data_IF_271395439637
#
_entry.id   IF_271395439637
#
_cell.length_a   1.000
_cell.length_b   1.000
_cell.length_c   1.000
_cell.angle_alpha   90.00
_cell.angle_beta   90.00
_cell.angle_gamma   90.00
#
_symmetry.space_group_name_H-M   'P 1'
#
loop_
_entity.id
_entity.type
_entity.pdbx_description
1 polymer ?
#
# COMPACT_ATOMS: atom_id res chain seq x y z
N UNK A 1 5.20 9.83 12.31
CA UNK A 1 3.80 10.19 11.98
C UNK A 1 3.70 11.15 10.93
N UNK A 2 4.40 12.45 10.87
CA UNK A 2 4.56 13.66 10.21
C UNK A 2 4.41 13.08 8.69
N UNK A 3 4.96 11.75 8.22
CA UNK A 3 4.75 11.26 7.11
C UNK A 3 3.39 11.37 6.37
N UNK A 4 2.13 10.92 7.29
CA UNK A 4 1.06 10.97 6.68
C UNK A 4 0.26 12.25 6.23
N UNK A 5 1.31 13.27 6.59
CA UNK A 5 0.27 14.88 6.53
C UNK A 5 1.54 15.28 5.43
N UNK A 6 2.02 14.76 4.75
CA UNK A 6 3.22 15.28 3.88
C UNK A 6 2.61 15.54 2.26
N UNK A 7 2.35 16.75 1.96
CA UNK A 7 1.42 16.86 1.10
C UNK A 7 1.79 16.43 -0.49
N UNK A 8 3.26 15.95 -0.79
CA UNK A 8 3.68 15.15 -2.05
C UNK A 8 3.39 13.60 -2.39
N UNK A 9 2.98 13.30 -0.99
CA UNK A 9 2.54 11.72 -1.05
C UNK A 9 1.20 11.31 -0.90
N UNK A 10 0.63 12.32 0.61
CA UNK A 10 -0.47 11.38 0.99
C UNK A 10 -1.54 13.16 1.20
N UNK A 11 -1.65 13.63 0.57
CA UNK A 11 -2.65 15.21 0.84
C UNK A 11 -3.66 14.81 0.06
N UNK A 12 -3.52 14.16 -1.57
CA UNK A 12 -4.44 14.23 -2.72
C UNK A 12 -5.45 12.46 -1.61
N UNK A 13 -5.10 12.38 -0.54
CA UNK A 13 -6.27 10.96 -0.08
C UNK A 13 -6.73 11.65 0.82
N UNK A 14 -6.52 12.61 1.68
CA UNK A 14 -7.14 13.24 2.75
C UNK A 14 -8.16 13.52 2.47
N UNK A 15 -8.65 14.01 1.12
CA UNK A 15 -10.20 13.95 0.33
C UNK A 15 -10.99 12.64 0.16
N UNK A 16 -10.31 11.54 0.58
CA UNK A 16 -11.48 10.29 0.49
C UNK A 16 -11.28 9.39 1.67
N UNK A 17 -10.13 9.79 2.54
CA UNK A 17 -9.95 8.75 3.55
C UNK A 17 -9.46 9.76 4.66
N UNK A 18 -10.20 9.55 5.54
CA UNK A 18 -10.08 10.05 7.26
C UNK A 18 -8.67 10.21 7.46
N UNK A 19 -7.51 10.67 7.69
CA UNK A 19 -6.71 10.58 8.18
C UNK A 19 -6.28 10.61 9.64
N UNK A 20 -7.37 11.06 10.94
CA UNK A 20 -7.52 11.10 11.81
C UNK A 20 -7.63 9.12 12.68
N UNK A 21 -7.60 8.22 12.13
CA UNK A 21 -7.16 7.26 12.78
C UNK A 21 -6.10 6.27 12.66
N UNK A 22 -5.36 6.91 11.50
CA UNK A 22 -4.21 6.91 11.21
C UNK A 22 -2.82 7.58 12.34
N UNK A 23 -3.16 8.55 12.16
CA UNK A 23 -2.64 9.43 12.77
C UNK A 23 -2.48 8.64 14.13
N UNK A 24 -3.80 8.19 14.88
CA UNK A 24 -3.37 7.82 16.41
C UNK A 24 -2.91 6.35 15.92
N UNK A 25 -3.24 5.65 15.36
CA UNK A 25 -2.97 4.30 15.07
C UNK A 25 -0.98 4.48 14.52
N UNK A 26 -0.81 5.46 13.98
CA UNK A 26 0.68 5.87 13.79
C UNK A 26 1.28 5.82 15.16
N UNK A 27 0.73 6.76 16.18
CA UNK A 27 1.52 7.29 17.24
C UNK A 27 1.52 6.45 18.07
N UNK A 28 0.31 5.29 18.30
CA UNK A 28 0.59 4.30 19.00
C UNK A 28 1.73 3.57 18.50
N UNK A 29 1.64 2.96 17.16
CA UNK A 29 2.36 1.91 17.04
C UNK A 29 4.21 2.02 16.86
N UNK A 30 4.54 3.48 16.57
CA UNK A 30 6.07 4.12 16.18
C UNK A 30 6.26 4.29 18.19
N UNK A 31 5.34 4.58 18.96
CA UNK A 31 5.42 4.76 20.32
C UNK A 31 6.19 3.14 21.28
N UNK A 32 5.18 2.61 20.76
CA UNK A 32 5.51 0.95 20.86
C UNK A 32 6.79 0.21 20.48
N UNK A 33 7.24 0.53 19.76
CA UNK A 33 8.38 0.10 18.59
C UNK A 33 9.47 0.50 19.05
N UNK A 34 10.78 -0.44 19.55
CA UNK A 34 11.95 -0.32 19.14
C UNK A 34 12.58 0.34 18.75
N UNK A 35 12.23 0.22 17.20
CA UNK A 35 12.19 0.90 15.77
C UNK A 35 11.64 1.66 15.22
N UNK A 36 11.24 2.75 15.49
CA UNK A 36 10.18 3.33 15.14
C UNK A 36 9.68 3.76 13.59
N UNK A 37 10.98 3.66 12.59
CA UNK A 37 10.84 3.27 11.48
C UNK A 37 10.34 2.46 10.86
N UNK A 38 10.23 1.04 10.81
CA UNK A 38 9.78 -0.26 11.03
C UNK A 38 8.60 -0.60 11.27
N UNK A 39 7.97 0.24 12.28
CA UNK A 39 6.19 0.32 12.75
C UNK A 39 6.29 1.46 11.77
N UNK A 40 6.35 2.30 10.92
CA UNK A 40 6.07 3.66 10.71
C UNK A 40 5.50 3.15 9.25
N UNK A 41 6.12 2.15 8.73
CA UNK A 41 6.29 2.03 6.96
C UNK A 41 4.21 0.89 7.05
N UNK A 42 4.27 0.00 8.16
CA UNK A 42 3.21 -0.91 7.88
C UNK A 42 2.23 0.11 8.23
N UNK A 43 1.70 1.33 8.90
CA UNK A 43 0.60 2.10 9.13
C UNK A 43 0.72 3.25 7.99
N UNK A 44 1.49 3.85 7.13
CA UNK A 44 1.66 4.45 6.21
C UNK A 44 1.55 3.30 4.75
N UNK A 45 1.37 1.91 4.75
CA UNK A 45 0.77 0.61 4.11
C UNK A 45 -0.64 0.76 3.84
N UNK A 46 -0.67 0.94 5.35
CA UNK A 46 -2.62 0.77 5.63
C UNK A 46 -3.10 1.68 5.17
N UNK A 47 -2.53 3.23 5.00
CA UNK A 47 -3.06 4.29 4.42
C UNK A 47 -3.44 4.46 3.26
N UNK A 48 -2.22 4.22 2.78
CA UNK A 48 -2.26 4.06 1.18
C UNK A 48 -3.51 3.00 0.59
N UNK A 49 -3.32 1.98 1.14
CA UNK A 49 -4.26 0.93 0.43
C UNK A 49 -5.83 1.30 0.98
N UNK A 50 -5.78 2.28 1.83
CA UNK A 50 -7.47 2.52 1.60
C UNK A 50 -7.61 3.44 0.73
N UNK A 51 -6.55 4.41 0.59
CA UNK A 51 -6.50 5.40 -0.66
C UNK A 51 -6.68 4.65 -2.03
N UNK A 52 -5.93 3.86 -2.47
CA UNK A 52 -6.27 2.69 -3.41
C UNK A 52 -7.52 2.36 -3.84
N UNK A 53 -8.21 1.90 -2.55
CA UNK A 53 -9.43 1.51 -3.13
C UNK A 53 -10.91 2.88 -3.02
N UNK A 54 -10.04 3.81 -2.78
CA UNK A 54 -11.31 4.91 -3.24
C UNK A 54 -10.50 5.51 -4.72
N UNK A 55 -9.78 4.38 -5.50
CA UNK A 55 -9.07 4.94 -6.57
C UNK A 55 -8.16 6.03 -6.24
N UNK A 56 -7.55 6.17 -5.52
CA UNK A 56 -6.26 7.05 -5.29
C UNK A 56 -5.03 6.55 -5.10
N UNK A 57 -4.10 6.28 -6.05
CA UNK A 57 -3.07 5.56 -6.10
C UNK A 57 -2.00 6.45 -5.42
N UNK A 58 -1.25 5.96 -4.43
CA UNK A 58 -0.51 6.58 -3.86
C UNK A 58 1.40 6.70 -4.48
N UNK A 59 2.42 7.50 -4.63
CA UNK A 59 3.88 6.44 -4.85
C UNK A 59 4.48 7.09 -3.37
N UNK A 60 4.36 6.48 -2.06
CA UNK A 60 5.13 6.76 -0.93
C UNK A 60 5.75 5.95 -1.02
N UNK A 61 6.50 5.00 -1.45
CA UNK A 61 7.45 4.40 -1.26
C UNK A 61 9.11 4.71 -2.18
N UNK A 62 10.05 4.87 -1.47
CA UNK A 62 11.02 4.94 -2.16
C UNK A 62 12.21 3.81 -1.79
N UNK A 63 13.44 3.87 -2.70
CA UNK A 63 14.53 3.12 -2.42
C UNK A 63 15.36 3.58 -1.32
N UNK A 64 14.99 4.38 -0.51
CA UNK A 64 15.52 5.02 0.85
C UNK A 64 14.69 5.16 1.87
N UNK A 65 13.08 5.34 1.62
CA UNK A 65 12.20 5.18 2.51
C UNK A 65 11.11 4.43 2.35
N UNK A 66 10.73 3.44 3.34
CA UNK A 66 10.22 1.95 3.44
C UNK A 66 9.96 1.15 2.04
N UNK A 67 11.63 1.07 1.53
CA UNK A 67 11.82 -0.03 0.25
C UNK A 67 10.84 -1.13 0.15
N UNK A 68 11.15 -1.63 -1.08
CA UNK A 68 9.83 -2.61 -1.26
C UNK A 68 11.02 -3.36 -2.36
N UNK A 69 11.81 -4.48 -1.81
CA UNK A 69 12.17 -4.88 -3.66
C UNK A 69 11.29 -6.50 -3.79
N UNK A 70 11.67 -6.22 -5.15
CA UNK A 70 11.04 -6.92 -6.14
C UNK A 70 11.71 -7.66 -6.55
N UNK A 71 11.98 -9.11 -6.90
CA UNK A 71 12.56 -9.68 -7.25
C UNK A 71 12.33 -10.50 -8.75
N UNK A 72 13.38 -11.35 -9.26
CA UNK A 72 12.41 -11.85 -10.54
C UNK A 72 12.14 -11.23 -11.77
N UNK A 73 12.37 -9.53 -12.05
CA UNK A 73 11.86 -9.11 -13.05
C UNK A 73 10.76 -8.42 -13.12
N UNK A 74 9.74 -8.14 -11.49
CA UNK A 74 8.75 -8.21 -11.05
C UNK A 74 9.25 -6.61 -10.94
N UNK A 75 8.02 -5.90 -11.09
CA UNK A 75 7.66 -4.13 -10.85
C UNK A 75 6.93 -3.75 -9.73
N UNK A 76 7.44 -3.19 -8.87
CA UNK A 76 6.30 -2.50 -7.85
C UNK A 76 5.62 -1.83 -7.85
N UNK A 77 4.34 -2.48 -7.54
CA UNK A 77 2.89 -1.58 -7.97
C UNK A 77 2.23 -1.39 -6.73
N UNK A 78 1.79 0.11 -6.24
CA UNK A 78 0.45 0.81 -5.51
C UNK A 78 -0.71 0.04 -5.39
N UNK A 79 -1.10 -0.32 -6.36
CA UNK A 79 -2.17 -0.87 -7.00
C UNK A 79 -2.33 -2.00 -8.09
N UNK A 80 -1.89 -3.14 -7.82
CA UNK A 80 -2.39 -4.22 -8.77
C UNK A 80 -3.28 -5.53 -8.54
N UNK A 81 -3.31 -6.09 -9.80
CA UNK A 81 -4.58 -7.64 -9.30
C UNK A 81 -4.15 -8.16 -8.05
N UNK A 82 -5.43 -8.35 -7.63
CA UNK A 82 -5.69 -9.09 -6.20
C UNK A 82 -5.03 -10.25 -6.47
N UNK A 83 -5.42 -10.76 -7.47
CA UNK A 83 -4.46 -12.51 -7.83
C UNK A 83 -4.14 -12.30 -9.13
N UNK A 84 -2.87 -12.24 -9.36
CA UNK A 84 -1.89 -12.29 -10.60
C UNK A 84 -2.20 -13.03 -11.18
N UNK A 85 -2.42 -13.02 -13.02
CA UNK A 85 -2.56 -14.11 -13.54
C UNK A 85 -0.78 -15.17 -14.14
N UNK A 86 -1.24 -16.18 -13.63
CA UNK A 86 -0.25 -16.93 -14.05
C UNK A 86 -0.08 -18.12 -15.42
N UNK A 87 1.03 -18.44 -15.98
CA UNK A 87 0.48 -19.60 -16.98
C UNK A 87 -0.90 -20.48 -16.67
N UNK A 88 -0.22 -20.85 -15.33
CA UNK A 88 -1.51 -21.93 -15.31
C UNK A 88 -3.38 -21.72 -15.27
N UNK A 89 -2.73 -20.32 -14.78
CA UNK A 89 -4.78 -19.23 -14.49
C UNK A 89 -4.70 -18.85 -15.79
N UNK A 90 -4.27 -19.16 -17.26
CA UNK A 90 -4.23 -17.94 -18.01
C UNK A 90 -5.69 -19.17 -18.62
N UNK A 91 -6.54 -18.80 -18.87
CA UNK A 91 -7.86 -18.71 -19.21
C UNK A 91 -9.07 -19.21 -18.42
N UNK A 92 -8.53 -19.37 -16.92
CA UNK A 92 -9.29 -19.66 -15.79
C UNK A 92 -10.35 -18.20 -15.62
N UNK A 93 -11.33 -18.73 -14.93
CA UNK A 93 -11.85 -17.74 -13.95
C UNK A 93 -11.54 -17.11 -12.15
N UNK A 94 -11.36 -15.90 -12.62
CA UNK A 94 -10.60 -15.71 -11.36
C UNK A 94 -11.11 -15.93 -10.02
N UNK A 95 -10.65 -16.79 -8.89
CA UNK A 95 -11.26 -16.99 -7.11
C UNK A 95 -12.10 -15.76 -6.98
N UNK A 96 -13.38 -16.40 -6.11
CA UNK A 96 -14.37 -15.71 -5.79
C UNK A 96 -13.57 -14.12 -4.87
N UNK A 97 -12.88 -15.01 -3.96
CA UNK A 97 -11.68 -13.72 -3.08
C UNK A 97 -11.33 -12.36 -3.71
N UNK A 98 -11.08 -13.05 -5.26
CA UNK A 98 -9.74 -12.09 -6.01
C UNK A 98 -10.87 -10.59 -6.21
N UNK A 99 -12.56 -10.98 -6.63
CA UNK A 99 -13.61 -10.45 -7.33
C UNK A 99 -13.72 -9.42 -6.58
N UNK A 100 -14.34 -9.71 -5.15
CA UNK A 100 -14.32 -8.71 -3.76
C UNK A 100 -13.31 -7.29 -3.52
N UNK A 101 -12.19 -8.12 -4.27
CA UNK A 101 -10.67 -6.28 -4.20
C UNK A 101 -10.70 -6.00 -5.15
N UNK A 102 -10.53 -4.60 -5.20
CA UNK A 102 -10.29 -4.01 -6.30
C UNK A 102 -8.47 -4.03 -6.58
N UNK A 103 -7.55 -4.17 -5.71
CA UNK A 103 -6.21 -3.30 -5.90
C UNK A 103 -5.59 -4.63 -4.68
N UNK A 104 -4.30 -4.60 -4.87
CA UNK A 104 -3.73 -5.12 -3.87
C UNK A 104 -1.99 -3.90 -4.25
N UNK A 105 -1.58 -3.63 -3.25
CA UNK A 105 -0.25 -2.90 -3.21
C UNK A 105 0.90 -4.51 -3.55
N UNK A 106 2.11 -4.52 -4.16
CA UNK A 106 2.90 -5.32 -4.23
C UNK A 106 3.77 -5.53 -5.69
N UNK A 107 4.78 -6.72 -6.05
CA UNK A 107 5.33 -6.73 -6.87
C UNK A 107 4.59 -7.15 -8.10
N UNK A 108 4.52 -7.23 -9.46
CA UNK A 108 3.76 -7.39 -10.22
C UNK A 108 4.76 -7.78 -11.91
N UNK A 109 3.57 -8.57 -12.68
CA UNK A 109 4.60 -8.42 -14.18
C UNK A 109 4.65 -7.00 -14.65
N UNK A 110 5.48 -6.06 -15.50
CA UNK A 110 5.07 -5.16 -16.33
C UNK A 110 4.49 -5.28 -17.48
#
# INVERSE_FOLDING_TARGET
CHELTRPSCFQPCHQVVDLEPFLELCLAEVCACQDGQQCLCPVLGAYARECAREGMELSWRNQSFCSLQCDGGLEYSPCGPPCPPTCRSLGQELPEHCQDLTCLEGCFCP
#
